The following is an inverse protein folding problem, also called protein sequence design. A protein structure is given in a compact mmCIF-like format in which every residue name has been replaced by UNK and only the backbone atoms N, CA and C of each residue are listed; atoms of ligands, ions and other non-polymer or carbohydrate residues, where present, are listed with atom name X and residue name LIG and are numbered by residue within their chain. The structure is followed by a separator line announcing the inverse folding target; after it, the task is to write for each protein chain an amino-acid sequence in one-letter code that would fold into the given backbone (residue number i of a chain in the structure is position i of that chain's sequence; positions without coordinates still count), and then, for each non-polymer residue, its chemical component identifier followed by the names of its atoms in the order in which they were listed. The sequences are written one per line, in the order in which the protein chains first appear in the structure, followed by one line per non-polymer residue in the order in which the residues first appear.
data_IF_187018036381
#
_entry.id   IF_187018036381
#
_cell.length_a   1.000
_cell.length_b   1.000
_cell.length_c   1.000
_cell.angle_alpha   90.00
_cell.angle_beta   90.00
_cell.angle_gamma   90.00
#
_symmetry.space_group_name_H-M   'P 1'
#
loop_
_entity.id
_entity.type
_entity.pdbx_description
1 polymer ?
#
# COMPACT_ATOMS: atom_id res chain seq x y z
N UNK A 1 -2.44 -3.55 20.41
CA UNK A 1 -1.06 -3.19 20.10
C UNK A 1 0.08 -3.17 21.20
N UNK A 2 -0.65 -3.19 22.81
CA UNK A 2 0.61 -3.34 23.63
C UNK A 2 0.96 -5.41 23.84
N UNK A 3 -0.27 -5.86 23.38
CA UNK A 3 -0.11 -7.42 23.40
C UNK A 3 1.53 -7.93 22.75
N UNK A 4 1.22 -7.16 21.35
CA UNK A 4 2.32 -7.38 20.39
C UNK A 4 3.37 -6.62 20.41
N UNK A 5 3.42 -5.68 21.46
CA UNK A 5 4.80 -5.02 21.48
C UNK A 5 5.53 -6.05 22.67
N UNK A 6 4.91 -6.09 23.36
CA UNK A 6 5.18 -7.53 24.46
C UNK A 6 6.06 -9.02 24.01
N UNK A 7 4.98 -9.52 23.09
CA UNK A 7 5.55 -10.29 22.38
C UNK A 7 7.13 -9.94 21.59
N UNK A 8 7.01 -8.64 20.89
CA UNK A 8 8.40 -8.49 19.72
C UNK A 8 9.04 -8.22 21.43
N UNK A 9 9.20 -7.95 22.04
CA UNK A 9 10.28 -7.86 23.30
C UNK A 9 10.65 -8.65 23.91
N UNK A 10 10.30 -10.24 23.81
CA UNK A 10 10.64 -11.86 24.14
C UNK A 10 12.00 -12.00 23.35
N UNK A 11 12.83 -12.52 24.20
CA UNK A 11 14.20 -13.48 23.60
C UNK A 11 13.90 -14.45 22.81
N UNK A 12 12.66 -15.21 23.32
CA UNK A 12 12.10 -16.32 22.25
C UNK A 12 10.59 -15.69 21.82
N UNK A 13 10.59 -15.39 20.48
CA UNK A 13 9.35 -14.90 20.03
C UNK A 13 8.25 -15.90 19.33
N UNK A 14 6.93 -16.12 19.98
CA UNK A 14 6.21 -16.98 19.31
C UNK A 14 5.54 -16.53 18.25
N UNK A 15 6.02 -16.91 16.58
CA UNK A 15 5.89 -16.32 15.97
C UNK A 15 4.35 -16.36 15.40
N UNK A 16 3.90 -17.32 15.53
CA UNK A 16 2.22 -17.80 15.32
C UNK A 16 1.60 -16.87 15.94
N UNK A 17 1.72 -16.56 17.35
CA UNK A 17 1.16 -15.57 18.23
C UNK A 17 1.18 -14.04 17.76
N UNK A 18 2.75 -13.59 17.63
CA UNK A 18 3.15 -12.75 16.94
C UNK A 18 2.46 -12.30 15.62
N UNK A 19 1.97 -13.36 14.64
CA UNK A 19 1.85 -13.26 13.41
C UNK A 19 0.19 -12.89 13.38
N UNK A 20 -0.18 -13.56 14.67
CA UNK A 20 -2.12 -13.30 14.77
C UNK A 20 -2.19 -12.29 15.40
N UNK A 21 -1.37 -11.89 16.16
CA UNK A 21 -1.42 -10.62 16.92
C UNK A 21 -1.18 -9.19 15.94
N UNK A 22 -0.21 -9.44 15.30
CA UNK A 22 -0.42 -8.43 14.17
C UNK A 22 -1.18 -8.37 13.06
N UNK A 23 -1.46 -9.08 12.61
CA UNK A 23 -2.84 -8.63 11.65
C UNK A 23 -3.99 -8.28 12.79
N UNK A 24 -4.44 -8.92 13.40
CA UNK A 24 -5.39 -8.25 14.58
C UNK A 24 -5.32 -6.91 14.20
N UNK A 25 -3.99 -6.27 15.08
CA UNK A 25 -3.70 -4.87 14.42
C UNK A 25 -3.82 -3.77 13.85
N UNK A 26 -3.29 -4.17 12.49
CA UNK A 26 -3.21 -4.40 11.31
C UNK A 26 -5.05 -3.67 10.93
N UNK A 27 -5.32 -4.94 10.47
CA UNK A 27 -6.92 -4.95 10.20
C UNK A 27 -7.62 -4.11 11.27
N UNK A 28 -7.96 -3.82 12.85
CA UNK A 28 -8.62 -3.42 13.60
C UNK A 28 -8.22 -1.96 12.95
N UNK A 29 -6.56 -1.42 12.68
CA UNK A 29 -6.53 0.04 12.47
C UNK A 29 -6.91 0.63 10.90
N UNK A 30 -7.18 -0.68 9.90
CA UNK A 30 -7.59 -0.76 8.36
C UNK A 30 -8.76 -0.50 8.62
N UNK A 31 -9.82 -1.06 9.37
CA UNK A 31 -11.52 -1.01 9.93
C UNK A 31 -12.18 0.17 10.21
N UNK A 32 -11.01 0.49 11.41
CA UNK A 32 -11.54 2.24 12.18
C UNK A 32 -9.90 2.80 12.35
N UNK A 33 -9.92 3.55 10.70
CA UNK A 33 -8.30 4.64 10.80
C UNK A 33 -8.31 5.48 11.64
N UNK A 34 -9.48 6.03 13.08
CA UNK A 34 -9.92 6.93 13.72
C UNK A 34 -9.00 6.18 15.47
N UNK A 35 -9.15 5.24 15.18
CA UNK A 35 -8.18 4.55 16.27
C UNK A 35 -6.46 4.57 16.91
N UNK A 36 -6.13 4.77 15.25
CA UNK A 36 -4.85 5.69 14.82
C UNK A 36 -4.25 6.50 15.58
N UNK A 37 -5.38 7.28 15.89
CA UNK A 37 -4.93 8.80 16.12
C UNK A 37 -4.61 8.53 17.75
N UNK A 38 -4.95 7.62 18.46
CA UNK A 38 -4.84 7.47 19.87
C UNK A 38 -3.63 7.12 20.23
N UNK A 39 -3.11 6.00 19.14
CA UNK A 39 -1.67 5.27 19.31
C UNK A 39 -0.66 6.20 19.88
N UNK A 40 -0.37 7.42 19.52
CA UNK A 40 0.64 8.05 19.96
C UNK A 40 0.66 8.26 21.79
N UNK A 41 -0.34 8.92 21.81
CA UNK A 41 -0.73 8.93 23.20
C UNK A 41 -0.71 7.90 24.32
N UNK A 42 -0.34 6.51 24.06
CA UNK A 42 -0.45 5.17 24.51
C UNK A 42 1.41 4.90 24.69
N UNK A 43 1.99 6.16 24.03
CA UNK A 43 3.77 5.73 23.96
C UNK A 43 3.83 4.32 22.97
N UNK A 44 2.83 4.07 22.57
CA UNK A 44 3.40 3.08 21.95
C UNK A 44 4.42 3.01 20.02
N UNK A 45 4.24 4.16 19.61
CA UNK A 45 5.51 4.20 18.27
C UNK A 45 6.44 4.15 18.75
N UNK A 46 7.06 5.26 20.33
CA UNK A 46 8.62 4.89 20.67
C UNK A 46 8.86 3.55 20.90
N UNK A 47 7.81 2.61 21.61
CA UNK A 47 8.41 1.29 22.03
C UNK A 47 8.28 0.52 20.52
N UNK A 48 7.78 0.70 19.26
CA UNK A 48 7.45 0.30 18.02
C UNK A 48 8.91 0.28 17.49
N UNK A 49 9.80 1.55 17.39
CA UNK A 49 10.46 1.69 16.93
C UNK A 49 11.98 1.37 17.34
N UNK A 50 11.80 1.45 18.75
CA UNK A 50 12.97 0.84 19.91
C UNK A 50 12.98 -0.74 19.66
N UNK A 51 12.07 -1.60 19.49
CA UNK A 51 11.46 -2.98 19.17
C UNK A 51 12.31 -2.93 17.84
N UNK A 52 12.61 -2.12 16.89
CA UNK A 52 12.72 -2.56 15.74
C UNK A 52 14.18 -2.24 15.47
N UNK A 53 14.94 -1.22 16.26
CA UNK A 53 16.46 -0.65 15.90
C UNK A 53 17.16 -1.78 17.07
N UNK A 54 16.75 -2.97 18.18
CA UNK A 54 17.23 -4.40 18.48
C UNK A 54 17.93 -4.76 17.72
N UNK A 55 19.18 -5.10 17.91
CA UNK A 55 19.91 -5.61 17.31
C UNK A 55 19.64 -7.61 16.86
N UNK A 56 19.28 -7.97 17.87
CA UNK A 56 18.90 -9.12 18.05
C UNK A 56 17.67 -9.97 17.98
N UNK A 57 16.88 -8.42 16.90
CA UNK A 57 15.47 -9.24 16.13
C UNK A 57 15.44 -10.02 15.33
N UNK A 58 14.79 -10.63 15.29
CA UNK A 58 14.37 -12.14 14.62
C UNK A 58 12.92 -11.51 13.28
N UNK A 59 13.41 -12.38 12.39
CA UNK A 59 12.61 -11.98 11.02
C UNK A 59 11.44 -11.42 10.86
N UNK A 60 10.52 -11.91 12.39
CA UNK A 60 9.06 -12.26 12.20
C UNK A 60 9.12 -10.88 13.04
N UNK A 61 9.87 -10.04 14.06
CA UNK A 61 9.70 -9.45 14.20
C UNK A 61 10.27 -7.66 13.50
N UNK A 62 10.66 -7.80 12.60
CA UNK A 62 11.06 -6.96 11.09
C UNK A 62 9.64 -7.06 10.26
N UNK A 63 8.86 -8.23 10.39
CA UNK A 63 7.89 -8.10 9.76
C UNK A 63 6.84 -7.49 10.29
N UNK A 64 6.39 -7.71 11.58
CA UNK A 64 5.54 -6.83 12.42
C UNK A 64 5.62 -5.41 12.16
N UNK A 65 6.97 -5.28 12.67
CA UNK A 65 7.23 -3.20 12.80
C UNK A 65 7.21 -2.73 11.36
N UNK A 66 7.19 -3.22 10.32
CA UNK A 66 7.09 -3.08 8.88
C UNK A 66 5.49 -2.79 8.58
N UNK A 67 4.97 -3.64 8.95
CA UNK A 67 3.30 -4.04 9.12
C UNK A 67 2.62 -2.71 9.68
N UNK A 68 2.89 -3.04 11.06
CA UNK A 68 2.56 -1.99 12.29
C UNK A 68 2.72 -0.60 11.75
N UNK A 69 4.11 -0.01 11.56
CA UNK A 69 4.42 1.28 10.84
C UNK A 69 3.86 1.67 9.64
N UNK A 70 4.01 0.54 8.64
CA UNK A 70 2.65 1.06 6.93
C UNK A 70 1.10 1.60 7.58
N UNK A 71 0.58 0.81 8.69
CA UNK A 71 -0.63 1.21 9.00
C UNK A 71 -0.77 2.32 9.72
N UNK A 72 0.22 2.76 10.83
CA UNK A 72 0.81 3.91 11.13
C UNK A 72 0.95 5.02 10.13
N UNK A 73 1.52 5.17 9.44
CA UNK A 73 2.08 6.11 7.88
C UNK A 73 0.70 6.50 7.45
N UNK A 74 0.04 6.03 7.55
CA UNK A 74 -1.61 6.29 7.10
C UNK A 74 -2.22 7.83 8.24
N UNK A 75 -2.20 7.73 8.93
CA UNK A 75 -2.30 8.97 9.96
C UNK A 75 -1.26 10.30 10.01
N UNK A 76 -1.63 11.62 9.63
CA UNK A 76 -0.71 12.25 9.96
C UNK A 76 -0.14 12.33 11.53
N UNK A 77 -0.96 12.17 12.36
CA UNK A 77 -0.85 12.21 13.56
C UNK A 77 -0.27 11.14 14.00
N UNK A 78 0.04 9.93 14.10
CA UNK A 78 0.78 9.04 14.16
C UNK A 78 2.56 9.59 13.28
N UNK A 79 2.45 9.90 11.96
CA UNK A 79 3.88 10.75 11.81
C UNK A 79 4.85 11.35 12.40
N UNK A 80 3.68 12.63 12.55
CA UNK A 80 4.30 13.56 13.76
C UNK A 80 4.82 13.08 14.94
N UNK A 81 4.23 11.86 15.48
CA UNK A 81 4.80 11.22 16.35
C UNK A 81 6.06 10.38 16.22
N UNK A 82 6.16 9.66 15.05
CA UNK A 82 7.01 8.60 14.40
C UNK A 82 8.68 9.58 14.10
N UNK A 83 8.12 10.67 13.49
CA UNK A 83 9.23 11.43 13.29
C UNK A 83 10.73 12.52 14.68
N UNK A 84 9.46 11.84 15.67
CA UNK A 84 10.26 12.15 17.10
C UNK A 84 10.93 10.87 17.27
N UNK A 85 11.05 10.29 16.89
CA UNK A 85 11.75 9.10 17.48
C UNK A 85 12.25 8.28 16.19
N UNK A 86 14.02 8.00 16.35
CA UNK A 86 14.83 6.99 15.80
C UNK A 86 14.25 5.62 14.81
N UNK A 87 13.49 6.24 13.44
CA UNK A 87 12.61 4.87 12.86
C UNK A 87 13.51 4.55 11.53
N UNK A 88 14.42 5.71 10.74
CA UNK A 88 14.34 5.47 9.57
C UNK A 88 15.52 4.62 8.71
N UNK A 89 16.81 4.42 10.24
CA UNK A 89 17.72 3.26 10.37
C UNK A 89 17.17 2.07 10.71
N UNK A 90 16.60 1.93 11.73
CA UNK A 90 15.78 0.32 12.07
C UNK A 90 15.20 -0.17 10.72
N UNK A 91 14.35 1.04 10.57
CA UNK A 91 13.47 0.22 8.96
C UNK A 91 14.57 0.26 7.47
N UNK A 92 15.69 0.91 7.73
CA UNK A 92 16.50 0.39 6.49
C UNK A 92 17.15 -1.28 6.88
N UNK A 93 17.74 -1.61 8.12
CA UNK A 93 18.24 -2.27 8.47
C UNK A 93 17.02 -3.81 8.52
N UNK A 94 15.69 -3.42 8.81
CA UNK A 94 14.35 -4.35 8.43
C UNK A 94 14.44 -4.52 7.27
N UNK A 95 14.57 -3.97 6.30
CA UNK A 95 14.31 -3.77 4.92
C UNK A 95 15.37 -4.90 4.60
N UNK A 96 17.04 -4.77 4.72
CA UNK A 96 17.71 -5.70 4.57
C UNK A 96 17.97 -6.77 4.74
N UNK A 97 17.24 -6.90 5.56
CA UNK A 97 16.61 -8.51 6.56
C UNK A 97 15.66 -9.35 5.82
N UNK A 98 14.70 -8.17 5.40
CA UNK A 98 13.53 -8.83 5.15
C UNK A 98 12.87 -8.49 3.62
N UNK A 99 14.14 -8.98 2.66
CA UNK A 99 13.43 -8.84 1.33
C UNK A 99 12.13 -8.83 0.85
N UNK A 100 11.13 -9.77 0.99
CA UNK A 100 9.99 -9.63 0.73
C UNK A 100 9.38 -8.67 1.65
N UNK A 101 9.43 -7.68 2.54
CA UNK A 101 8.84 -6.53 3.29
C UNK A 101 9.84 -5.21 2.16
N UNK A 102 10.43 -5.41 1.45
CA UNK A 102 10.69 -4.24 0.53
C UNK A 102 9.54 -3.20 0.11
N UNK A 103 8.63 -4.16 -0.43
CA UNK A 103 7.19 -2.91 -0.85
C UNK A 103 6.99 -2.15 -0.12
N UNK A 104 6.43 -3.13 1.20
CA UNK A 104 5.38 -2.20 1.77
C UNK A 104 6.65 -1.30 2.69
N UNK A 105 7.72 -1.50 2.90
CA UNK A 105 8.16 -0.56 3.82
C UNK A 105 8.71 0.98 2.55
N UNK A 106 9.07 0.51 1.20
CA UNK A 106 9.16 1.81 0.25
C UNK A 106 7.56 2.57 0.39
N UNK A 107 6.35 1.97 0.52
CA UNK A 107 5.35 3.14 0.34
C UNK A 107 5.35 3.38 1.75
N UNK A 108 5.49 2.63 3.20
CA UNK A 108 5.87 3.56 3.98
C UNK A 108 6.70 4.44 4.33
N UNK A 109 7.76 4.43 3.67
CA UNK A 109 8.81 5.72 3.23
C UNK A 109 8.05 6.59 2.66
N UNK A 110 7.29 6.15 1.36
CA UNK A 110 7.12 7.48 0.97
C UNK A 110 5.65 8.14 1.70
N UNK A 111 4.97 7.59 2.15
CA UNK A 111 3.80 8.22 3.72
C UNK A 111 4.63 9.05 3.95
N UNK A 112 5.75 8.68 4.70
CA UNK A 112 6.72 9.50 5.69
C UNK A 112 6.94 10.44 5.45
N UNK A 113 8.29 10.48 4.48
CA UNK A 113 8.77 11.39 3.24
C UNK A 113 7.58 12.86 2.36
N UNK A 114 6.58 11.90 2.55
CA UNK A 114 5.08 12.87 1.82
C UNK A 114 5.17 14.36 2.82
N UNK A 115 4.98 14.09 3.96
CA UNK A 115 4.64 14.84 4.85
C UNK A 115 5.61 15.92 5.31
N UNK A 116 6.68 15.97 4.61
CA UNK A 116 7.95 16.96 4.08
C UNK A 116 8.34 17.53 6.01
N UNK A 117 8.34 16.21 6.68
CA UNK A 117 8.73 16.26 7.94
C UNK A 117 10.82 16.73 7.90
N UNK A 118 11.47 17.87 8.06
CA UNK A 118 12.72 17.62 8.22
C UNK A 118 13.56 17.01 8.73
N UNK A 119 12.67 16.53 9.65
CA UNK A 119 13.64 15.79 10.93
C UNK A 119 13.45 14.26 10.26
N UNK A 120 12.53 13.36 9.76
CA UNK A 120 12.79 12.25 8.79
C UNK A 120 13.59 12.30 7.59
N UNK A 121 13.89 13.42 6.86
CA UNK A 121 14.64 13.55 6.04
C UNK A 121 16.12 13.65 6.10
N UNK A 122 16.59 14.35 7.26
CA UNK A 122 17.75 14.24 8.33
C UNK A 122 18.01 13.21 8.83
N UNK A 123 17.35 12.14 9.88
CA UNK A 123 17.45 11.03 9.51
C UNK A 123 17.88 9.64 8.35
N UNK A 124 17.43 10.06 7.39
CA UNK A 124 17.11 9.47 6.00
C UNK A 124 18.75 9.75 5.48
N UNK A 125 19.03 11.03 5.68
CA UNK A 125 20.56 11.58 4.93
C UNK A 125 21.68 10.42 6.08
N UNK A 126 21.33 10.76 7.84
CA UNK A 126 22.44 10.26 8.65
C UNK A 126 22.36 8.50 8.37
N UNK A 127 21.15 7.83 7.85
CA UNK A 127 21.44 6.96 7.98
C UNK A 127 21.53 6.08 6.40
N UNK A 128 21.88 6.68 5.30
CA UNK A 128 22.11 6.88 4.16
C UNK A 128 21.17 6.45 3.32
N UNK A 129 20.14 6.39 3.46
CA UNK A 129 18.57 5.85 2.97
C UNK A 129 18.68 6.19 1.36
N UNK A 130 19.10 7.64 1.12
CA UNK A 130 18.78 8.12 -0.11
C UNK A 130 19.70 6.84 -1.42
N UNK A 131 21.19 6.83 -1.08
CA UNK A 131 21.94 5.47 -1.97
C UNK A 131 21.36 4.05 -1.69
N UNK A 132 20.78 3.61 -0.52
CA UNK A 132 19.94 2.24 -0.63
C UNK A 132 18.87 2.58 -0.99
N UNK A 133 17.94 3.57 -1.55
CA UNK A 133 17.00 3.24 -2.37
C UNK A 133 17.17 3.26 -3.54
N UNK A 134 18.18 4.14 -3.63
CA UNK A 134 19.02 3.84 -5.31
C UNK A 134 19.54 2.78 -5.67
N UNK A 135 20.11 1.90 -4.76
CA UNK A 135 20.70 0.54 -5.01
C UNK A 135 19.14 -0.38 -5.14
N UNK A 136 18.08 0.05 -4.82
CA UNK A 136 16.95 -1.17 -4.66
C UNK A 136 16.65 -0.88 -6.00
N UNK A 137 16.22 0.58 -6.92
CA UNK A 137 16.08 0.85 -7.89
C UNK A 137 16.76 0.36 -9.28
N UNK A 138 18.41 -0.18 -8.78
CA UNK A 138 18.81 -0.63 -10.00
C UNK A 138 18.77 -2.46 -9.83
N UNK A 139 18.67 -2.92 -8.57
CA UNK A 139 18.81 -4.06 -8.56
C UNK A 139 16.91 -4.34 -9.11
N UNK A 140 17.31 -6.41 -9.11
CA UNK A 140 16.09 -6.75 -9.36
C UNK A 140 15.69 -7.50 -8.33
N UNK A 141 13.85 -6.82 -8.13
CA UNK A 141 13.23 -7.21 -7.32
C UNK A 141 12.65 -8.74 -7.34
N UNK A 142 13.05 -9.46 -7.42
CA UNK A 142 12.73 -10.91 -8.06
C UNK A 142 11.55 -11.65 -6.75
N UNK A 143 11.58 -11.65 -5.42
CA UNK A 143 10.93 -11.96 -4.46
C UNK A 143 9.62 -11.00 -4.22
N UNK A 144 9.64 -9.71 -5.11
CA UNK A 144 8.46 -9.15 -4.96
C UNK A 144 6.93 -9.02 -6.04
N UNK A 145 6.07 -9.32 -5.64
CA UNK A 145 4.51 -9.36 -6.54
C UNK A 145 4.77 -8.70 -7.64
N UNK A 146 4.71 -7.02 -6.98
CA UNK A 146 4.90 -6.33 -7.83
C UNK A 146 6.25 -5.50 -7.82
N UNK A 147 6.68 -5.50 -8.38
CA UNK A 147 8.45 -4.66 -8.33
C UNK A 147 8.23 -3.44 -9.06
N UNK A 148 7.58 -3.22 -10.12
CA UNK A 148 7.30 -1.84 -10.37
C UNK A 148 6.63 -0.75 -9.48
N UNK A 149 5.80 -1.29 -8.91
CA UNK A 149 4.96 -0.30 -7.75
C UNK A 149 5.60 -0.68 -6.71
N UNK A 150 6.53 -1.18 -6.46
CA UNK A 150 7.53 -0.76 -5.40
C UNK A 150 8.92 0.43 -6.15
N UNK A 151 9.19 0.26 -7.31
CA UNK A 151 10.05 1.22 -7.66
C UNK A 151 9.46 2.66 -7.95
N UNK A 152 7.97 2.67 -8.13
CA UNK A 152 7.49 3.85 -8.41
C UNK A 152 7.47 4.20 -6.87
N UNK A 153 6.98 3.40 -5.78
CA UNK A 153 6.92 4.44 -4.44
C UNK A 153 8.68 4.80 -3.95
N UNK A 154 9.61 4.18 -4.41
CA UNK A 154 10.95 5.07 -4.17
C UNK A 154 11.19 5.92 -5.20
N UNK A 155 10.66 5.99 -6.55
CA UNK A 155 10.74 7.56 -7.00
C UNK A 155 9.52 8.35 -6.62
N UNK A 156 8.67 7.90 -5.62
CA UNK A 156 7.76 9.25 -5.23
C UNK A 156 8.56 9.38 -4.05
N UNK A 157 9.17 8.85 -3.35
CA UNK A 157 9.52 9.03 -1.51
C UNK A 157 10.95 10.17 -2.17
N UNK A 158 11.65 9.46 -2.64
CA UNK A 158 13.10 10.04 -3.38
C UNK A 158 12.61 11.69 -3.64
N UNK A 159 11.90 11.56 -4.83
CA UNK A 159 10.72 13.45 -5.06
C UNK A 159 10.23 14.14 -4.08
N UNK A 160 9.73 13.13 -2.92
CA UNK A 160 8.64 14.45 -1.80
C UNK A 160 10.17 14.65 -0.81
N UNK A 161 11.03 13.63 -0.71
CA UNK A 161 12.78 14.37 0.08
C UNK A 161 13.13 15.72 -0.39
N UNK A 162 13.15 15.53 -1.37
CA UNK A 162 13.46 16.78 -2.75
C UNK A 162 12.71 17.92 -2.37
N UNK A 163 11.64 18.06 -2.08
CA UNK A 163 10.75 19.29 -1.68
C UNK A 163 10.96 19.62 -0.39
N UNK A 164 11.74 19.24 0.39
CA UNK A 164 12.61 19.99 1.96
C UNK A 164 13.03 21.33 1.64
N UNK A 165 12.72 22.35 2.01
CA UNK A 165 13.24 23.39 2.40
C UNK A 165 14.90 23.53 2.54
N UNK A 166 15.41 22.62 3.80
CA UNK A 166 16.48 23.03 4.53
C UNK A 166 17.42 21.75 4.01
N UNK A 167 16.66 20.39 3.64
CA UNK A 167 17.52 19.31 3.46
C UNK A 167 17.80 18.59 1.96
N UNK A 168 16.34 19.51 1.08
CA UNK A 168 16.06 19.35 -0.78
C UNK A 168 17.78 19.21 -1.37
N UNK A 169 18.49 20.15 -1.18
CA UNK A 169 19.06 20.44 -1.95
C UNK A 169 20.31 19.41 -1.52
N UNK A 170 20.54 18.93 -0.20
CA UNK A 170 21.50 17.54 0.14
C UNK A 170 20.93 16.36 -0.48
N UNK A 171 20.00 16.19 -0.74
CA UNK A 171 19.18 15.16 -1.23
C UNK A 171 19.26 14.93 -3.08
N UNK A 172 19.28 16.37 -3.40
CA UNK A 172 19.33 16.54 -5.01
C UNK A 172 20.94 16.35 -4.98
N UNK A 173 21.92 16.63 -4.50
CA UNK A 173 23.29 16.46 -4.52
C UNK A 173 23.57 15.32 -4.61
N UNK A 174 22.78 14.52 -4.39
CA UNK A 174 22.85 12.77 -3.95
C UNK A 174 22.42 12.13 -5.49
N UNK A 175 21.61 12.60 -5.74
CA UNK A 175 20.55 11.95 -6.75
C UNK A 175 20.83 12.56 -8.32
N UNK A 176 21.76 13.38 -8.51
CA UNK A 176 22.04 14.46 -9.37
C UNK A 176 23.54 13.46 -9.76
N UNK A 177 24.34 12.76 -8.75
CA UNK A 177 25.36 12.09 -9.25
C UNK A 177 24.71 10.78 -9.30
N UNK A 178 23.63 10.08 -9.44
CA UNK A 178 23.34 8.67 -9.87
C UNK A 178 23.24 8.87 -11.08
N UNK A 179 23.65 7.52 -12.13
CA UNK A 179 22.78 7.59 -13.13
C UNK A 179 21.69 6.87 -13.29
N UNK A 180 21.67 6.10 -13.10
CA UNK A 180 19.89 5.16 -12.33
C UNK A 180 18.95 6.49 -11.91
N UNK A 181 19.33 7.56 -11.24
CA UNK A 181 18.39 8.19 -10.81
C UNK A 181 17.83 9.40 -12.26
N UNK A 182 18.91 9.27 -12.75
CA UNK A 182 18.57 10.03 -14.26
C UNK A 182 17.38 9.51 -15.05
N UNK A 183 17.44 7.97 -14.97
CA UNK A 183 16.92 7.28 -15.66
C UNK A 183 14.92 7.41 -15.43
N UNK A 184 14.99 7.30 -14.18
CA UNK A 184 13.42 7.59 -13.47
C UNK A 184 12.76 8.73 -12.80
N UNK A 185 14.03 10.07 -12.70
CA UNK A 185 13.42 11.27 -12.90
C UNK A 185 12.40 12.27 -13.43
N UNK A 186 12.36 11.51 -15.00
CA UNK A 186 11.14 12.02 -15.75
C UNK A 186 10.59 11.39 -16.03
N UNK A 187 10.39 9.86 -15.53
CA UNK A 187 9.15 9.10 -15.67
C UNK A 187 8.09 9.28 -14.77
N UNK A 188 6.81 9.57 -15.30
CA UNK A 188 5.50 9.93 -15.15
C UNK A 188 4.92 8.68 -14.47
N UNK A 189 4.63 8.16 -13.25
CA UNK A 189 4.29 7.32 -12.64
C UNK A 189 2.37 6.64 -13.05
N UNK A 190 2.10 7.58 -14.28
CA UNK A 190 0.44 7.36 -14.34
C UNK A 190 0.66 5.86 -15.28
N UNK A 191 1.84 5.25 -15.36
CA UNK A 191 1.48 4.76 -16.35
C UNK A 191 1.87 3.25 -15.35
N UNK A 192 1.24 3.04 -14.20
CA UNK A 192 1.67 2.22 -13.30
C UNK A 192 0.25 1.78 -12.92
N UNK A 193 -0.74 1.97 -13.31
CA UNK A 193 -2.04 1.22 -12.92
C UNK A 193 -2.82 0.49 -13.79
N UNK A 194 -2.25 -0.23 -14.17
CA UNK A 194 -3.27 -1.04 -14.74
C UNK A 194 -3.48 -3.09 -14.49
N UNK A 195 -3.80 -2.66 -13.13
CA UNK A 195 -5.21 -3.94 -12.63
C UNK A 195 -5.58 -3.21 -11.81
N UNK A 196 -6.95 -2.13 -12.30
CA UNK A 196 -8.08 -1.59 -11.15
C UNK A 196 -8.98 -3.49 -12.27
N UNK A 197 -8.89 -4.31 -11.53
CA UNK A 197 -9.66 -5.14 -11.78
C UNK A 197 -11.31 -4.50 -11.39
N UNK A 198 -11.72 -4.24 -12.60
CA UNK A 198 -13.29 -3.86 -12.11
C UNK A 198 -13.94 -5.36 -12.21
N UNK A 199 -13.87 -5.56 -11.06
CA UNK A 199 -14.58 -6.61 -10.67
C UNK A 199 -16.63 -6.18 -11.26
N UNK A 200 -16.77 -6.59 -12.76
CA UNK A 200 -17.79 -6.23 -12.81
C UNK A 200 -18.98 -6.90 -12.02
N UNK A 201 -19.50 -6.10 -11.16
CA UNK A 201 -20.44 -6.50 -10.52
C UNK A 201 -22.08 -5.86 -11.45
N UNK A 202 -22.21 -6.90 -13.02
CA UNK A 202 -23.24 -6.54 -13.58
C UNK A 202 -24.13 -7.69 -12.83
N UNK A 203 -25.14 -7.09 -11.89
CA UNK A 203 -26.43 -7.12 -11.42
C UNK A 203 -27.13 -6.58 -12.11
N UNK A 204 -27.65 -6.99 -13.19
CA UNK A 204 -28.63 -7.09 -14.51
C UNK A 204 -29.11 -8.41 -14.35
N UNK A 205 -30.85 -8.39 -13.95
CA UNK A 205 -31.34 -9.12 -14.26
C UNK A 205 -31.45 -9.99 -13.46
N UNK A 206 -32.36 -10.66 -12.75
CA UNK A 206 -33.29 -11.68 -12.02
C UNK A 206 -32.99 -12.90 -13.58
N UNK A 207 -33.47 -13.98 -12.69
CA UNK A 207 -33.56 -15.23 -13.62
C UNK A 207 -35.04 -15.33 -12.82
N UNK A 208 -35.99 -15.24 -13.85
CA UNK A 208 -37.44 -15.66 -13.21
C UNK A 208 -37.58 -16.94 -13.92
N UNK A 209 -37.94 -18.40 -13.88
CA UNK A 209 -38.13 -19.23 -14.58
C UNK A 209 -37.41 -20.45 -14.55
N UNK A 210 -37.39 -21.40 -13.67
CA UNK A 210 -36.98 -22.93 -13.67
C UNK A 210 -38.12 -23.27 -15.24
N UNK A 211 -37.03 -23.61 -16.46
CA UNK A 211 -37.55 -24.01 -17.70
C UNK A 211 -37.06 -25.37 -17.42
N UNK A 212 -37.24 -26.41 -18.32
CA UNK A 212 -36.79 -28.04 -18.17
C UNK A 212 -36.17 -28.26 -19.23
N UNK A 213 -34.99 -29.20 -18.72
CA UNK A 213 -34.29 -29.36 -19.67
C UNK A 213 -34.78 -30.46 -20.96
N UNK A 214 -34.66 -30.46 -21.98
CA UNK A 214 -34.57 -31.21 -23.63
C UNK A 214 -34.39 -31.29 -24.36
N UNK A 215 -32.83 -31.66 -24.55
CA UNK A 215 -31.84 -32.27 -25.91
C UNK A 215 -31.97 -30.71 -27.18
N UNK A 216 -31.37 -30.38 -27.63
CA UNK A 216 -30.97 -31.20 -29.32
C UNK A 216 -29.83 -29.74 -30.29
N UNK A 217 -28.86 -29.91 -30.29
CA UNK A 217 -28.27 -29.05 -31.12
C UNK A 217 -28.03 -27.98 -32.28
N UNK A 218 -27.59 -27.17 -32.99
CA UNK A 218 -27.12 -26.54 -34.18
C UNK A 218 -28.01 -25.71 -34.71
N UNK A 219 -26.76 -24.64 -35.49
CA UNK A 219 -26.94 -23.26 -36.32
C UNK A 219 -27.20 -22.07 -36.02
N UNK A 220 -26.69 -21.39 -36.28
CA UNK A 220 -26.54 -20.33 -37.03
C UNK A 220 -27.15 -18.72 -36.20
N UNK A 221 -25.82 -18.02 -35.88
CA UNK A 221 -26.13 -16.65 -35.95
C UNK A 221 -26.43 -15.87 -36.97
N UNK A 222 -27.13 -14.88 -36.69
CA UNK A 222 -27.71 -14.21 -37.89
C UNK A 222 -28.15 -12.72 -36.78
N UNK A 223 -26.86 -12.05 -37.80
CA UNK A 223 -26.61 -10.72 -37.77
C UNK A 223 -27.60 -9.60 -38.25
N UNK A 224 -28.58 -8.86 -37.67
CA UNK A 224 -28.95 -7.85 -37.71
C UNK A 224 -30.19 -7.35 -36.55
N UNK A 225 -30.16 -6.24 -36.63
CA UNK A 225 -31.16 -5.49 -35.69
C UNK A 225 -32.14 -5.55 -35.65
N UNK A 226 -33.39 -5.24 -34.07
CA UNK A 226 -34.51 -5.58 -34.45
C UNK A 226 -35.41 -4.55 -35.09
N UNK A 227 -36.71 -4.78 -35.71
CA UNK A 227 -37.50 -3.55 -36.43
C UNK A 227 -38.13 -2.80 -35.38
N UNK A 228 -38.31 -1.52 -35.79
CA UNK A 228 -39.36 -0.95 -34.93
C UNK A 228 -40.45 -0.70 -35.65
N UNK A 229 -41.36 -1.15 -34.97
CA UNK A 229 -43.09 -0.96 -35.45
C UNK A 229 -43.32 0.15 -34.92
N UNK A 230 -43.97 1.09 -36.23
CA UNK A 230 -44.57 1.80 -35.57
C UNK A 230 -46.23 2.22 -36.23
N UNK A 231 -46.90 2.21 -35.25
CA UNK A 231 -48.32 3.46 -35.59
C UNK A 231 -49.29 2.27 -35.55
N UNK A 232 -50.18 3.18 -35.22
CA UNK A 232 -51.61 3.80 -35.15
C UNK A 232 -53.09 2.73 -35.06
N UNK A 233 -53.86 2.68 -33.88
CA UNK A 233 -55.53 3.55 -33.46
C UNK A 233 -56.14 2.89 -34.51
N UNK A 234 -57.01 2.25 -34.02
CA UNK A 234 -58.81 2.64 -33.93
C UNK A 234 -59.45 1.57 -33.75
N UNK A 235 -60.53 2.23 -32.73
CA UNK A 235 -62.26 2.00 -32.66
C UNK A 235 -62.69 0.47 -32.68
N UNK A 236 -63.43 0.48 -31.95
CA UNK A 236 -65.12 0.80 -31.39
C UNK A 236 -65.65 0.14 -30.56
N UNK A 237 -66.13 0.86 -29.45
CA UNK A 237 -67.67 0.29 -28.78
C UNK A 237 -68.41 -0.74 -27.89
N UNK A 238 -68.61 -0.58 -27.09
CA UNK A 238 -70.41 -0.48 -26.33
C UNK A 238 -70.08 -2.05 -25.31
N UNK A 239 -70.65 -2.25 -24.65
CA UNK A 239 -71.87 -2.32 -23.55
C UNK A 239 -71.96 -1.79 -22.46
N UNK A 240 -72.98 -0.74 -21.68
CA UNK A 240 -73.23 -0.98 -20.46
C UNK A 240 -74.39 -2.07 -20.13
N UNK A 241 -74.82 -2.18 -18.48
CA UNK A 241 -75.72 -2.15 -17.77
C UNK A 241 -74.85 -2.39 -16.34
#
# INVERSE_FOLDING_TARGET
MDTTLTLMSKEKTDSDMLELTTQAVVCLLQAQPNLADQVPSLGHIPRLCRQMAMQNNQPSVYKTAILILHQLAASEICISSICQTECISPLKHAMQSRRDMIAIACETLNRLFSTNEDRLIKQALDAEMVPYLLNILEGRLDIIENPATAKAQIVKALKAMTRSLLLGEKVNAILEKSSVWAEYKDQRHDLFISNATNSGYLTAGTPVSAGYLTAGPSTTLSTGPPPVDKEDSLINRNDSI
#
